data_IF_319410288468
#
_entry.id   IF_319410288468
#
_cell.length_a   1.000
_cell.length_b   1.000
_cell.length_c   1.000
_cell.angle_alpha   90.00
_cell.angle_beta   90.00
_cell.angle_gamma   90.00
#
_symmetry.space_group_name_H-M   'P 1'
#
loop_
_entity.id
_entity.type
_entity.pdbx_description
1 polymer ?
#
# COMPACT_ATOMS: atom_id res chain seq x y z
N UNK A 1 -17.73 7.25 11.88
CA UNK A 1 -18.69 6.92 10.91
C UNK A 1 -19.27 8.27 10.78
N UNK A 2 -19.19 8.50 9.56
CA UNK A 2 -19.55 9.77 9.04
C UNK A 2 -20.74 9.59 7.89
N UNK A 3 -21.76 10.49 8.75
CA UNK A 3 -23.63 10.29 8.04
C UNK A 3 -23.86 9.38 8.18
N UNK A 4 -23.39 8.06 9.14
CA UNK A 4 -24.63 6.95 9.36
C UNK A 4 -23.37 6.06 8.71
N UNK A 5 -22.60 6.10 7.55
CA UNK A 5 -21.72 5.26 6.73
C UNK A 5 -20.44 4.73 7.52
N UNK A 6 -20.62 3.34 7.99
CA UNK A 6 -18.94 3.04 8.55
C UNK A 6 -18.40 3.05 7.79
N UNK A 7 -17.02 3.47 7.65
CA UNK A 7 -15.35 3.59 7.06
C UNK A 7 -14.15 2.80 7.37
N UNK A 8 -13.47 2.19 6.44
CA UNK A 8 -12.13 2.07 6.61
C UNK A 8 -11.63 2.79 6.02
N UNK A 9 -10.48 3.45 6.46
CA UNK A 9 -9.22 4.14 5.44
C UNK A 9 -7.99 2.70 4.97
N UNK A 10 -8.10 2.68 3.50
CA UNK A 10 -7.80 1.65 3.10
C UNK A 10 -5.85 1.77 2.86
N UNK A 11 -5.52 2.94 2.77
CA UNK A 11 -4.38 3.58 2.48
C UNK A 11 -4.18 4.89 3.63
N UNK A 12 -3.85 4.67 5.05
CA UNK A 12 -3.51 5.64 5.45
C UNK A 12 -1.98 5.14 6.23
N UNK A 13 -0.81 6.17 6.61
CA UNK A 13 -0.15 6.11 7.10
C UNK A 13 0.13 5.69 8.00
N UNK A 14 1.73 5.66 8.47
CA UNK A 14 2.09 6.10 10.18
C UNK A 14 3.36 7.04 9.50
N UNK A 15 4.17 8.07 10.73
CA UNK A 15 5.18 8.61 10.46
C UNK A 15 6.44 7.92 11.31
N UNK A 16 6.76 7.15 11.38
CA UNK A 16 8.15 6.44 12.09
C UNK A 16 8.87 7.09 12.71
N UNK A 17 9.20 6.86 14.22
CA UNK A 17 10.33 7.49 15.12
C UNK A 17 11.28 7.33 14.44
N UNK A 18 11.94 8.99 14.53
CA UNK A 18 13.35 9.04 13.85
C UNK A 18 14.10 8.07 14.49
N UNK A 19 14.30 7.24 15.44
CA UNK A 19 15.13 5.84 16.31
C UNK A 19 14.75 5.14 15.82
N UNK A 20 13.59 4.32 15.27
CA UNK A 20 12.89 3.52 14.94
C UNK A 20 14.15 2.42 14.45
N UNK A 21 15.17 2.60 13.53
CA UNK A 21 15.65 1.33 13.46
C UNK A 21 16.69 0.98 14.11
N UNK A 22 17.25 1.91 14.96
CA UNK A 22 18.07 1.92 16.09
C UNK A 22 17.71 1.47 17.56
N UNK A 23 15.99 1.67 17.33
CA UNK A 23 15.78 0.91 19.03
C UNK A 23 15.03 -0.50 18.13
N UNK A 24 14.65 -1.08 17.15
CA UNK A 24 13.86 -1.94 16.75
C UNK A 24 14.67 -3.78 15.76
N UNK A 25 16.08 -2.62 15.14
CA UNK A 25 16.72 -3.60 14.57
C UNK A 25 17.51 -4.80 15.37
N UNK A 26 17.67 -6.16 14.87
CA UNK A 26 18.64 -6.84 15.35
C UNK A 26 19.68 -6.50 15.40
N UNK A 27 20.47 -6.68 17.17
CA UNK A 27 21.84 -6.32 17.26
C UNK A 27 22.89 -6.28 16.39
N UNK A 28 22.72 -7.32 15.54
CA UNK A 28 23.80 -7.07 14.69
C UNK A 28 24.37 -6.56 13.40
N UNK A 29 22.87 -5.71 12.84
CA UNK A 29 23.04 -4.71 12.26
C UNK A 29 22.99 -3.57 12.64
N UNK A 30 22.69 -3.11 13.94
CA UNK A 30 22.88 -1.46 14.25
C UNK A 30 23.57 -0.94 13.88
N UNK A 31 25.19 -1.12 13.51
CA UNK A 31 26.13 -0.27 12.79
C UNK A 31 25.88 0.56 11.28
N UNK A 32 23.99 -0.23 10.84
CA UNK A 32 23.98 -0.87 9.70
C UNK A 32 22.96 -0.16 9.14
N UNK A 33 22.36 0.08 10.42
CA UNK A 33 19.91 0.38 10.48
C UNK A 33 20.09 1.47 9.40
N UNK A 34 19.27 1.82 9.03
CA UNK A 34 18.94 2.88 8.14
C UNK A 34 18.78 4.04 9.24
N UNK A 35 18.92 5.61 8.73
CA UNK A 35 19.08 6.64 9.37
C UNK A 35 18.38 7.58 8.79
N UNK A 36 17.22 8.22 9.62
CA UNK A 36 16.39 9.45 9.42
C UNK A 36 17.75 10.20 8.85
N UNK A 37 16.87 11.44 8.25
CA UNK A 37 17.72 12.36 7.74
C UNK A 37 16.57 13.69 7.24
N UNK A 38 16.00 13.47 7.85
CA UNK A 38 14.79 14.78 7.61
C UNK A 38 13.57 13.89 8.00
N UNK A 39 12.19 14.75 7.46
CA UNK A 39 11.07 14.33 7.59
C UNK A 39 10.18 12.84 7.01
N UNK A 40 10.85 12.33 6.24
CA UNK A 40 10.77 11.19 5.87
C UNK A 40 11.59 10.46 5.25
N UNK A 41 12.95 11.28 4.49
CA UNK A 41 14.28 10.95 3.94
C UNK A 41 15.02 9.74 5.08
N UNK A 42 15.56 8.62 4.38
CA UNK A 42 16.35 7.45 5.00
C UNK A 42 17.40 7.70 3.99
N UNK A 43 18.38 7.36 5.30
CA UNK A 43 20.01 7.07 4.78
C UNK A 43 20.38 5.04 5.02
N UNK A 44 19.97 4.11 3.62
CA UNK A 44 20.48 3.49 4.56
C UNK A 44 21.79 2.52 2.86
N UNK A 45 23.26 1.86 3.95
CA UNK A 45 24.20 1.47 2.93
C UNK A 45 25.06 2.48 1.63
N UNK A 46 24.34 3.57 2.21
CA UNK A 46 24.87 4.89 1.66
C UNK A 46 24.21 5.31 0.75
N UNK A 47 23.05 4.73 0.52
CA UNK A 47 22.10 5.29 -0.42
C UNK A 47 21.37 6.74 0.37
N UNK A 48 20.84 7.62 0.23
CA UNK A 48 19.75 8.48 0.88
C UNK A 48 18.59 8.55 -0.39
N UNK A 49 17.33 8.18 0.58
CA UNK A 49 16.15 8.53 -0.31
C UNK A 49 15.46 9.14 0.63
N UNK A 50 14.07 9.85 -0.27
CA UNK A 50 14.28 9.80 -1.87
C UNK A 50 15.32 10.64 -2.69
N UNK A 51 15.86 9.98 -3.04
CA UNK A 51 16.91 10.89 -3.59
C UNK A 51 16.50 11.32 -5.27
N UNK A 52 15.81 12.68 -5.07
CA UNK A 52 15.25 13.27 -6.46
C UNK A 52 15.78 14.73 -6.39
N UNK A 53 15.66 15.66 -7.42
CA UNK A 53 15.73 16.88 -7.11
C UNK A 53 14.67 17.74 -6.88
N UNK A 54 14.62 18.53 -5.76
CA UNK A 54 13.63 19.38 -5.36
C UNK A 54 12.87 18.54 -4.13
N UNK A 55 13.21 17.05 -3.62
CA UNK A 55 12.33 16.46 -2.63
C UNK A 55 12.64 17.10 -1.27
N UNK A 56 14.28 17.44 -1.29
CA UNK A 56 14.63 17.93 0.07
C UNK A 56 14.27 19.46 0.39
N UNK A 57 13.85 20.24 -0.63
CA UNK A 57 12.91 21.67 -0.61
C UNK A 57 11.19 21.15 -0.21
N UNK A 58 10.65 19.96 -0.50
CA UNK A 58 9.37 20.09 -0.60
C UNK A 58 9.09 19.03 0.61
N UNK A 59 9.62 17.86 0.65
CA UNK A 59 9.45 16.72 1.56
C UNK A 59 10.03 16.68 2.64
N UNK A 60 11.68 17.26 2.75
CA UNK A 60 11.79 17.59 4.22
C UNK A 60 11.54 19.08 4.48
N UNK A 61 10.87 19.66 4.13
CA UNK A 61 10.30 21.25 4.67
C UNK A 61 9.08 20.20 5.90
N UNK A 62 10.11 20.44 7.23
CA UNK A 62 9.14 20.68 8.50
C UNK A 62 7.84 20.90 8.61
N UNK A 63 7.58 22.17 7.38
CA UNK A 63 6.27 22.55 7.31
C UNK A 63 4.92 22.12 6.82
N UNK A 64 5.54 20.38 6.08
CA UNK A 64 4.66 19.88 5.80
C UNK A 64 4.09 19.04 6.38
N UNK A 65 4.53 18.50 7.93
CA UNK A 65 4.34 17.57 8.87
C UNK A 65 4.13 18.20 9.60
N UNK A 66 4.03 19.88 9.76
CA UNK A 66 3.93 20.74 11.03
C UNK A 66 2.86 21.43 10.66
N UNK A 67 1.84 21.19 9.81
CA UNK A 67 0.99 22.24 9.44
C UNK A 67 -0.04 22.33 10.60
N UNK A 68 -0.97 23.42 10.40
CA UNK A 68 -1.63 23.58 11.40
C UNK A 68 -2.89 22.13 12.05
N UNK A 69 -3.17 21.59 10.75
CA UNK A 69 -3.81 20.65 10.78
C UNK A 69 -3.31 19.35 11.03
N UNK A 70 -2.24 19.72 11.85
CA UNK A 70 -1.40 18.28 12.06
C UNK A 70 -0.87 18.64 13.26
N UNK A 71 -0.64 19.73 14.10
CA UNK A 71 -0.04 20.44 15.07
C UNK A 71 -0.50 19.19 16.09
N UNK A 72 -1.40 19.00 16.56
CA UNK A 72 -2.02 18.04 17.86
C UNK A 72 -0.96 16.43 17.45
N UNK A 73 -1.02 15.84 16.48
CA UNK A 73 -0.22 14.41 16.28
C UNK A 73 1.18 14.93 16.21
N UNK A 74 1.26 15.88 15.61
CA UNK A 74 3.41 16.51 15.93
C UNK A 74 3.79 16.32 16.84
N UNK A 75 2.56 17.17 17.59
CA UNK A 75 3.25 17.43 19.58
C UNK A 75 3.17 16.14 20.18
N UNK A 76 3.03 15.16 19.59
CA UNK A 76 2.87 13.79 20.27
C UNK A 76 3.92 13.09 19.68
N UNK A 77 4.31 13.59 18.58
CA UNK A 77 5.12 12.70 17.70
C UNK A 77 4.59 11.46 16.45
N UNK A 78 3.55 11.46 16.69
CA UNK A 78 2.91 10.87 15.70
C UNK A 78 2.19 9.70 16.57
N UNK A 79 2.10 9.92 17.84
CA UNK A 79 1.64 8.39 18.22
C UNK A 79 0.30 7.74 18.07
N UNK A 80 0.24 6.20 18.45
CA UNK A 80 -1.20 5.75 18.38
C UNK A 80 -2.40 6.30 19.12
N UNK A 81 -2.34 7.73 19.67
CA UNK A 81 -3.63 8.22 20.41
C UNK A 81 -3.85 9.16 19.74
N UNK A 82 -2.83 9.99 19.14
CA UNK A 82 -3.14 10.89 18.05
C UNK A 82 -3.52 10.26 16.61
N UNK A 83 -3.34 9.04 16.28
CA UNK A 83 -3.74 8.33 14.95
C UNK A 83 -5.00 8.17 15.28
N UNK A 84 -5.64 8.09 16.53
CA UNK A 84 -6.72 7.27 17.13
C UNK A 84 -7.91 8.99 16.79
N UNK A 85 -7.25 9.57 17.16
CA UNK A 85 -7.82 11.31 17.17
C UNK A 85 -8.10 11.63 16.32
N UNK A 86 -7.01 11.57 14.78
CA UNK A 86 -7.11 11.63 13.42
C UNK A 86 -8.53 10.99 12.95
N UNK A 87 -8.17 9.86 13.14
CA UNK A 87 -9.43 8.98 12.66
C UNK A 87 -10.68 9.18 13.34
N UNK A 88 -11.08 9.72 14.25
CA UNK A 88 -12.32 9.96 15.14
C UNK A 88 -12.67 11.57 14.75
N UNK A 89 -11.68 12.47 14.31
CA UNK A 89 -11.93 13.52 13.18
C UNK A 89 -12.29 13.04 12.11
N UNK A 90 -12.22 12.35 11.27
CA UNK A 90 -12.42 12.14 9.94
C UNK A 90 -13.68 11.51 10.05
N UNK A 91 -13.72 10.65 10.75
CA UNK A 91 -14.89 9.43 11.27
C UNK A 91 -14.86 8.19 10.43
N UNK A 92 -13.40 7.86 10.30
CA UNK A 92 -13.00 6.25 10.41
C UNK A 92 -12.84 5.34 11.29
N UNK A 93 -13.59 4.28 10.83
CA UNK A 93 -13.80 3.27 12.25
C UNK A 93 -12.45 2.68 11.99
N UNK A 94 -12.04 2.46 11.28
CA UNK A 94 -10.93 1.52 10.81
C UNK A 94 -9.64 2.09 10.19
N UNK A 95 -8.39 2.10 10.42
CA UNK A 95 -7.50 2.39 9.36
C UNK A 95 -6.10 0.98 8.77
N UNK A 96 -6.06 1.00 7.63
CA UNK A 96 -4.67 0.16 7.54
C UNK A 96 -3.89 0.81 7.07
N UNK A 97 -2.76 0.84 7.95
CA UNK A 97 -1.53 1.72 8.09
C UNK A 97 -0.57 1.11 6.96
N UNK A 98 0.22 2.00 6.92
CA UNK A 98 1.41 1.87 5.60
C UNK A 98 2.41 2.53 6.25
N UNK A 99 3.72 2.42 6.12
CA UNK A 99 5.17 3.18 6.19
C UNK A 99 5.00 4.45 5.55
N UNK A 100 5.30 5.56 6.06
CA UNK A 100 5.88 6.61 5.34
C UNK A 100 7.75 6.55 5.20
N UNK A 101 8.37 6.54 6.11
CA UNK A 101 9.61 6.66 5.78
C UNK A 101 10.30 5.01 5.20
N UNK A 102 9.78 4.12 6.16
CA UNK A 102 9.66 2.44 5.89
C UNK A 102 9.35 2.47 4.45
N UNK A 103 8.95 3.53 3.55
CA UNK A 103 8.44 3.12 2.00
C UNK A 103 10.50 3.40 1.17
N UNK A 104 11.08 3.75 2.18
CA UNK A 104 12.92 3.74 1.53
C UNK A 104 13.32 3.09 2.27
N UNK A 105 13.41 2.66 3.45
CA UNK A 105 14.40 1.89 4.42
C UNK A 105 14.75 0.73 3.24
N UNK A 106 13.73 0.18 2.41
CA UNK A 106 14.54 -1.04 1.89
C UNK A 106 14.53 -1.18 0.17
N UNK A 107 14.77 0.53 0.16
CA UNK A 107 14.19 -0.06 -1.37
C UNK A 107 15.07 0.78 -2.10
N UNK A 108 16.60 -0.27 -1.85
CA UNK A 108 17.88 0.00 -3.00
C UNK A 108 18.37 -1.10 -3.29
N UNK A 109 18.69 -1.27 -4.41
CA UNK A 109 19.15 -2.70 -4.91
C UNK A 109 20.66 -3.12 -3.99
N UNK A 110 20.91 -4.30 -4.05
CA UNK A 110 22.33 -4.54 -3.96
C UNK A 110 22.33 -4.42 -1.97
N UNK A 111 20.93 -4.08 -1.49
CA UNK A 111 20.93 -4.07 0.14
C UNK A 111 21.32 -5.83 0.56
N UNK A 112 21.93 -6.16 1.35
CA UNK A 112 22.45 -7.65 1.95
C UNK A 112 21.01 -8.06 2.20
N UNK A 113 20.70 -9.40 1.60
CA UNK A 113 19.37 -9.92 2.34
C UNK A 113 19.07 -9.71 3.27
N UNK A 114 19.70 -10.52 4.29
CA UNK A 114 20.04 -10.53 5.92
C UNK A 114 19.21 -8.94 6.22
N UNK A 115 20.42 -7.85 6.05
CA UNK A 115 19.63 -6.78 6.23
C UNK A 115 18.65 -6.33 5.74
N UNK A 116 18.00 -6.00 4.78
CA UNK A 116 16.44 -5.61 4.57
C UNK A 116 15.42 -6.82 4.86
N UNK A 117 15.53 -7.88 5.51
CA UNK A 117 14.74 -8.40 6.56
C UNK A 117 14.82 -7.88 8.09
N UNK A 118 16.45 -8.12 7.89
CA UNK A 118 16.22 -7.22 9.86
C UNK A 118 15.40 -5.64 9.65
N UNK A 119 15.81 -4.54 8.59
CA UNK A 119 15.16 -3.69 8.46
C UNK A 119 13.64 -3.62 8.29
N UNK A 120 13.27 -4.54 7.94
CA UNK A 120 11.13 -4.72 7.68
C UNK A 120 10.88 -5.36 8.91
N UNK A 121 11.60 -6.39 9.71
CA UNK A 121 11.48 -7.13 11.01
C UNK A 121 11.34 -6.26 12.12
N UNK A 122 12.40 -4.61 12.13
CA UNK A 122 12.31 -3.68 12.58
C UNK A 122 11.03 -3.01 13.03
N UNK A 123 10.90 -2.80 11.48
CA UNK A 123 9.47 -1.76 11.22
C UNK A 123 8.27 -2.54 11.72
N UNK A 124 8.37 -3.71 11.41
CA UNK A 124 6.75 -4.45 11.55
C UNK A 124 6.90 -4.98 12.79
N UNK A 125 7.56 -5.19 13.72
CA UNK A 125 7.32 -5.72 15.12
C UNK A 125 7.07 -4.00 15.85
N UNK A 126 8.09 -2.77 15.68
CA UNK A 126 7.31 -1.48 15.89
C UNK A 126 6.08 -1.03 15.78
N UNK A 127 5.55 -1.23 14.56
CA UNK A 127 4.06 -1.30 13.61
C UNK A 127 3.03 -2.26 14.47
N UNK A 128 3.79 -3.79 14.92
CA UNK A 128 2.63 -4.06 15.74
C UNK A 128 2.64 -3.57 16.97
N UNK A 129 3.33 -3.17 17.90
CA UNK A 129 3.10 -2.35 19.25
C UNK A 129 2.42 -0.91 18.93
N UNK A 130 2.64 -0.40 18.34
CA UNK A 130 1.09 0.66 17.33
C UNK A 130 0.57 0.68 17.43
N UNK A 131 -0.21 -0.37 16.53
CA UNK A 131 -1.48 -0.98 16.86
C UNK A 131 -2.01 -1.86 17.90
N UNK A 132 -1.20 -2.29 18.43
CA UNK A 132 -1.84 -2.86 20.17
C UNK A 132 -2.38 -1.46 20.84
N UNK A 133 -2.21 -0.53 20.49
CA UNK A 133 -3.09 0.36 21.52
C UNK A 133 -4.78 0.49 21.19
N UNK A 134 -5.10 -0.08 20.01
CA UNK A 134 -6.58 -0.51 19.32
C UNK A 134 -6.28 -1.75 18.48
N UNK A 135 -6.42 -2.68 18.64
CA UNK A 135 -6.27 -3.96 17.54
C UNK A 135 -7.65 -3.79 16.63
N UNK A 136 -8.75 -3.31 17.15
CA UNK A 136 -9.80 -3.43 16.04
C UNK A 136 -9.63 -2.08 15.17
N UNK A 137 -9.44 -0.93 15.59
CA UNK A 137 -9.60 0.02 14.17
C UNK A 137 -7.67 0.57 13.78
N UNK A 138 -6.54 0.11 14.39
CA UNK A 138 -5.08 -0.02 14.00
C UNK A 138 -4.94 -1.10 13.19
N UNK A 139 -4.72 -1.24 12.08
CA UNK A 139 -4.56 -2.27 11.54
C UNK A 139 -3.27 -2.13 11.00
N UNK A 140 -1.99 -2.83 11.10
CA UNK A 140 -0.25 -2.61 10.24
C UNK A 140 -0.57 -3.33 9.33
N UNK A 141 0.14 -2.65 8.14
CA UNK A 141 0.74 -3.17 6.82
C UNK A 141 2.18 -3.79 7.01
N UNK A 142 2.47 -5.52 6.88
CA UNK A 142 3.52 -5.95 7.15
C UNK A 142 4.45 -5.46 6.06
N UNK A 143 5.78 -5.05 6.25
CA UNK A 143 7.06 -4.11 5.52
C UNK A 143 7.59 -6.01 4.96
N UNK A 144 8.05 -6.00 3.80
CA UNK A 144 8.82 -6.97 3.61
C UNK A 144 8.91 -6.74 2.08
N UNK A 145 10.58 -7.34 2.02
CA UNK A 145 11.52 -6.62 1.12
C UNK A 145 12.12 -8.28 0.15
N UNK A 146 11.84 -7.63 -1.06
CA UNK A 146 12.23 -8.91 -2.18
C UNK A 146 13.20 -9.14 -2.49
N UNK A 147 14.70 -8.75 -1.53
CA UNK A 147 16.06 -8.92 -1.75
C UNK A 147 16.52 -10.55 -1.73
N UNK A 148 15.73 -11.30 -1.25
CA UNK A 148 15.97 -12.90 -1.06
C UNK A 148 14.46 -13.24 -0.85
N UNK A 149 13.88 -14.75 -1.42
CA UNK A 149 12.95 -14.99 -1.33
C UNK A 149 12.65 -15.41 -0.15
N UNK A 150 13.53 -16.76 0.55
CA UNK A 150 13.18 -17.07 1.84
C UNK A 150 12.93 -16.22 2.82
N UNK A 151 14.17 -15.27 3.10
CA UNK A 151 13.99 -13.85 4.19
C UNK A 151 12.67 -13.08 3.96
N UNK A 152 11.78 -12.95 2.67
CA UNK A 152 10.91 -12.53 2.35
C UNK A 152 9.40 -13.32 2.75
N UNK A 153 9.39 -14.89 2.60
CA UNK A 153 8.36 -15.84 3.25
C UNK A 153 8.47 -15.85 4.68
N UNK A 154 10.04 -15.63 5.47
CA UNK A 154 10.05 -15.96 6.55
C UNK A 154 9.40 -14.45 7.52
N UNK A 155 9.47 -13.52 6.93
CA UNK A 155 9.05 -12.15 7.54
C UNK A 155 7.87 -11.85 7.26
N UNK A 156 7.01 -12.29 6.42
CA UNK A 156 5.51 -12.11 5.85
C UNK A 156 4.64 -12.99 6.77
N UNK A 157 5.41 -14.59 7.01
CA UNK A 157 4.83 -15.18 7.97
C UNK A 157 4.61 -14.80 9.36
N UNK A 158 5.87 -14.10 9.84
CA UNK A 158 6.23 -13.84 11.08
C UNK A 158 5.25 -12.79 11.03
N UNK A 159 5.34 -11.70 10.60
CA UNK A 159 4.52 -10.79 10.66
C UNK A 159 3.03 -10.46 10.40
N UNK A 160 2.11 -11.72 9.68
CA UNK A 160 1.08 -11.92 9.83
C UNK A 160 0.45 -12.67 11.22
N UNK A 161 1.62 -13.73 11.23
CA UNK A 161 0.88 -14.59 12.18
C UNK A 161 1.46 -14.53 13.81
N UNK A 162 2.06 -13.79 14.02
CA UNK A 162 2.59 -13.66 14.84
C UNK A 162 2.35 -12.31 15.77
N UNK A 163 3.09 -11.27 14.91
CA UNK A 163 2.51 -9.68 15.19
C UNK A 163 1.29 -9.31 14.92
N UNK A 164 0.81 -10.10 14.04
CA UNK A 164 -1.09 -9.93 13.98
C UNK A 164 -1.20 -8.49 12.80
N UNK A 165 -0.02 -8.30 11.97
CA UNK A 165 -0.47 -7.65 10.72
C UNK A 165 -1.89 -8.14 9.75
N UNK A 166 -2.02 -7.15 9.19
CA UNK A 166 -3.31 -7.39 8.35
C UNK A 166 -3.24 -7.54 6.65
N UNK A 167 -1.71 -7.18 5.95
CA UNK A 167 -1.77 -6.91 5.03
C UNK A 167 -0.14 -7.46 4.91
N UNK A 168 0.11 -7.06 3.58
CA UNK A 168 1.79 -7.44 2.88
C UNK A 168 1.54 -6.55 2.34
N UNK A 169 3.00 -5.56 2.47
CA UNK A 169 3.78 -4.59 1.58
C UNK A 169 4.51 -4.71 0.40
N UNK A 170 4.45 -4.71 -0.70
CA UNK A 170 5.23 -4.52 -1.41
C UNK A 170 5.76 -3.60 -2.33
N UNK A 171 6.88 -3.07 -2.42
CA UNK A 171 7.33 -1.97 -3.58
C UNK A 171 7.02 -2.15 -5.16
N UNK A 172 6.23 -2.15 -5.85
CA UNK A 172 6.07 -2.48 -7.17
C UNK A 172 7.04 -2.58 -7.75
N UNK A 173 8.46 -1.47 -7.65
CA UNK A 173 9.40 -1.75 -8.64
C UNK A 173 10.38 -2.97 -8.64
N UNK A 174 11.20 -3.32 -9.56
CA UNK A 174 11.94 -4.27 -9.72
C UNK A 174 12.94 -4.20 -8.41
N UNK A 175 13.12 -5.75 -7.92
CA UNK A 175 14.12 -5.73 -6.72
C UNK A 175 15.50 -6.26 -7.51
N UNK A 176 16.84 -6.14 -7.32
CA UNK A 176 18.23 -6.76 -8.29
C UNK A 176 17.71 -7.27 -9.27
N UNK A 177 16.81 -6.25 -10.30
CA UNK A 177 16.57 -7.09 -11.51
C UNK A 177 14.93 -8.20 -11.78
N UNK A 178 14.65 -8.13 -10.45
CA UNK A 178 13.25 -9.44 -10.76
C UNK A 178 12.08 -8.53 -10.29
N UNK A 179 10.94 -8.00 -11.19
CA UNK A 179 9.62 -8.01 -11.18
C UNK A 179 8.92 -8.93 -9.94
N UNK A 180 7.98 -8.35 -9.81
CA UNK A 180 6.63 -8.91 -8.27
C UNK A 180 6.44 -10.12 -8.84
N UNK A 181 6.75 -10.48 -9.91
CA UNK A 181 5.75 -11.58 -10.76
C UNK A 181 6.80 -13.36 -10.89
N UNK A 182 7.92 -12.53 -10.80
CA UNK A 182 9.28 -13.58 -10.81
C UNK A 182 8.92 -14.71 -9.66
N UNK A 183 9.35 -15.96 -10.54
CA UNK A 183 8.73 -17.37 -10.21
C UNK A 183 9.65 -17.47 -8.40
N UNK A 184 10.39 -16.95 -8.05
CA UNK A 184 11.19 -17.18 -6.96
C UNK A 184 10.33 -16.78 -5.89
N UNK A 185 9.17 -15.69 -5.92
CA UNK A 185 8.57 -15.26 -5.03
C UNK A 185 7.22 -16.11 -5.14
N UNK A 186 7.06 -17.11 -5.69
CA UNK A 186 5.54 -17.93 -5.59
C UNK A 186 5.14 -18.70 -4.34
N UNK A 187 6.10 -18.96 -3.66
CA UNK A 187 5.76 -19.36 -2.17
C UNK A 187 5.42 -18.41 -0.93
N UNK A 188 6.08 -16.55 -1.33
CA UNK A 188 5.35 -15.39 -0.67
C UNK A 188 3.96 -15.22 -1.01
N UNK A 189 3.51 -15.40 -2.25
CA UNK A 189 1.99 -15.37 -2.66
C UNK A 189 1.19 -16.64 -1.94
N UNK A 190 1.82 -17.97 -2.17
CA UNK A 190 0.85 -18.75 -1.34
C UNK A 190 0.75 -19.05 0.08
N UNK A 191 2.00 -18.32 0.66
CA UNK A 191 1.28 -17.81 2.26
C UNK A 191 0.67 -16.73 2.36
N UNK A 192 0.80 -16.04 1.39
CA UNK A 192 -0.60 -14.53 1.43
C UNK A 192 -1.36 -15.35 1.51
N UNK A 193 -1.27 -15.96 0.52
CA UNK A 193 -3.20 -16.59 -0.42
C UNK A 193 -3.50 -17.42 1.18
N UNK A 194 -2.89 -18.93 1.77
CA UNK A 194 -2.69 -19.48 3.24
C UNK A 194 -3.31 -18.85 4.31
N UNK A 195 -2.50 -17.32 4.40
CA UNK A 195 -2.90 -16.84 5.34
C UNK A 195 -4.15 -15.85 5.20
N UNK A 196 -4.56 -15.48 3.93
CA UNK A 196 -6.19 -14.73 3.75
C UNK A 196 -5.81 -13.46 4.07
N UNK A 197 -4.18 -12.56 3.94
CA UNK A 197 -4.36 -11.23 3.64
C UNK A 197 -3.86 -10.76 2.38
N UNK A 198 -4.37 -9.87 2.14
CA UNK A 198 -3.61 -9.52 0.47
C UNK A 198 -2.42 -8.77 0.33
N UNK A 199 -2.11 -8.51 -0.96
CA UNK A 199 -0.53 -8.14 -1.08
C UNK A 199 -1.17 -6.56 -1.42
N UNK A 200 -0.30 -5.34 -0.91
CA UNK A 200 -0.75 -4.37 -1.31
C UNK A 200 0.37 -3.49 -2.12
N UNK A 201 0.79 -2.80 -3.11
CA UNK A 201 1.70 -2.56 -3.75
C UNK A 201 1.25 -1.11 -3.33
N UNK A 202 2.45 -0.43 -2.83
CA UNK A 202 2.37 1.13 -3.06
C UNK A 202 4.36 1.68 -2.97
N UNK A 203 3.49 2.56 -3.71
CA UNK A 203 5.39 3.47 -4.26
C UNK A 203 5.70 4.54 -3.40
N UNK A 204 6.83 5.09 -3.41
CA UNK A 204 7.25 6.26 -3.19
C UNK A 204 8.47 6.50 -4.11
N UNK A 205 8.30 8.22 -5.02
CA UNK A 205 9.29 8.02 -5.86
C UNK A 205 10.64 8.08 -5.11
N UNK A 206 11.82 8.27 -6.15
CA UNK A 206 12.98 8.51 -5.51
C UNK A 206 13.97 7.54 -5.21
N UNK A 207 13.54 6.34 -5.39
CA UNK A 207 14.26 5.06 -4.65
C UNK A 207 15.81 4.88 -5.98
N UNK A 208 16.51 3.99 -5.18
CA UNK A 208 17.44 3.43 -5.96
C UNK A 208 17.38 1.67 -6.26
N UNK A 209 15.94 1.99 -6.87
CA UNK A 209 15.29 0.63 -7.48
C UNK A 209 14.99 0.94 -9.15
N UNK A 210 15.12 0.20 -9.87
CA UNK A 210 14.19 0.50 -11.23
C UNK A 210 12.87 1.25 -11.40
N UNK A 211 12.77 2.18 -11.54
CA UNK A 211 11.86 2.86 -11.08
C UNK A 211 11.24 4.00 -12.54
N UNK A 212 9.96 3.93 -12.90
CA UNK A 212 10.05 4.55 -14.03
C UNK A 212 9.98 6.18 -13.44
N UNK A 213 9.90 6.72 -14.90
CA UNK A 213 10.50 8.14 -14.51
C UNK A 213 11.81 8.54 -14.55
N UNK A 214 12.65 8.01 -13.44
CA UNK A 214 13.87 8.15 -12.64
C UNK A 214 14.88 8.41 -13.85
N UNK A 215 15.21 7.75 -14.37
CA UNK A 215 16.40 8.28 -15.65
C UNK A 215 15.50 9.47 -16.63
N UNK A 216 14.59 9.52 -16.79
CA UNK A 216 13.82 10.13 -17.63
C UNK A 216 13.52 11.59 -17.66
N UNK A 217 13.59 11.78 -16.11
CA UNK A 217 13.06 12.98 -15.49
C UNK A 217 14.13 13.67 -14.72
N UNK A 218 14.19 15.23 -14.52
CA UNK A 218 14.34 15.87 -13.39
C UNK A 218 14.08 16.32 -12.63
N UNK A 219 13.00 16.57 -12.09
CA UNK A 219 11.98 17.21 -11.64
C UNK A 219 11.67 16.47 -10.80
N UNK A 220 11.27 16.41 -9.37
CA UNK A 220 10.03 15.68 -8.58
C UNK A 220 8.71 15.45 -9.13
N UNK A 221 8.01 16.41 -9.17
CA UNK A 221 6.87 17.05 -10.01
C UNK A 221 6.64 15.70 -11.65
N UNK A 222 7.51 15.65 -11.97
CA UNK A 222 7.61 14.87 -13.07
C UNK A 222 7.55 13.51 -12.91
N UNK A 223 8.67 12.97 -11.85
CA UNK A 223 8.52 11.41 -11.22
C UNK A 223 7.87 11.12 -10.73
N UNK A 224 7.20 11.70 -9.50
CA UNK A 224 6.24 11.44 -8.63
C UNK A 224 4.13 11.50 -9.14
N UNK A 225 4.61 11.95 -10.51
CA UNK A 225 3.33 12.05 -11.49
C UNK A 225 3.60 10.55 -12.12
N UNK A 226 4.58 10.33 -12.63
CA UNK A 226 4.95 9.03 -13.30
C UNK A 226 4.83 7.72 -12.50
N UNK A 227 5.83 7.98 -11.62
CA UNK A 227 6.27 6.37 -10.81
C UNK A 227 4.78 6.05 -10.08
N UNK A 228 3.91 6.46 -9.58
CA UNK A 228 2.41 6.41 -9.10
C UNK A 228 1.76 5.16 -9.93
N UNK A 229 1.46 6.09 -10.74
CA UNK A 229 0.74 5.58 -11.70
C UNK A 229 0.66 4.28 -12.67
N UNK A 230 2.44 4.67 -12.99
CA UNK A 230 3.13 3.61 -13.90
C UNK A 230 3.50 2.45 -12.98
N UNK A 231 4.02 2.48 -12.01
CA UNK A 231 4.36 1.26 -11.19
C UNK A 231 3.14 0.85 -11.06
N UNK A 232 2.22 1.24 -10.64
CA UNK A 232 1.24 0.44 -10.26
C UNK A 232 0.58 -0.50 -11.39
N UNK A 233 0.43 0.18 -12.67
CA UNK A 233 0.30 -0.36 -13.99
C UNK A 233 1.05 -1.46 -14.14
N UNK A 234 2.44 -1.07 -13.93
CA UNK A 234 3.45 -2.36 -13.72
C UNK A 234 3.11 -3.39 -12.65
N UNK A 235 2.64 -3.32 -11.72
CA UNK A 235 2.68 -4.12 -10.97
C UNK A 235 1.12 -4.93 -11.59
N UNK A 236 0.51 -4.35 -11.77
CA UNK A 236 -1.00 -5.10 -12.20
C UNK A 236 -0.64 -6.20 -13.40
N UNK A 237 0.42 -5.44 -14.26
CA UNK A 237 0.70 -6.44 -15.38
C UNK A 237 0.91 -7.91 -14.78
N UNK A 238 2.33 -7.24 -14.08
CA UNK A 238 2.98 -8.75 -13.39
C UNK A 238 2.06 -9.30 -12.29
N UNK A 239 1.54 -9.58 -11.89
CA UNK A 239 0.30 -10.28 -11.26
C UNK A 239 -0.58 -10.72 -11.87
N UNK A 240 -0.97 -10.01 -12.82
CA UNK A 240 -2.12 -10.63 -13.84
C UNK A 240 -1.02 -11.34 -15.02
N UNK A 241 -0.80 -10.56 -15.90
CA UNK A 241 0.00 -10.96 -16.76
C UNK A 241 1.52 -11.83 -16.45
N UNK A 242 2.18 -12.12 -15.66
CA UNK A 242 2.95 -12.98 -15.15
C UNK A 242 2.81 -14.19 -14.55
N UNK A 243 1.51 -14.20 -14.49
CA UNK A 243 0.49 -15.59 -13.90
C UNK A 243 0.33 -15.56 -12.32
N UNK A 244 0.90 -14.58 -11.59
CA UNK A 244 0.29 -14.96 -10.21
C UNK A 244 -1.21 -14.81 -9.23
N UNK A 245 -1.63 -14.21 -10.26
CA UNK A 245 -3.08 -14.66 -9.75
C UNK A 245 -3.69 -16.22 -10.41
N UNK A 246 -3.20 -16.22 -11.31
CA UNK A 246 -3.71 -17.61 -11.83
C UNK A 246 -2.98 -18.73 -11.19
N UNK A 247 -2.14 -18.98 -10.50
CA UNK A 247 -1.68 -20.44 -9.51
C UNK A 247 -2.44 -19.65 -8.42
N UNK A 248 -2.62 -18.83 -7.96
CA UNK A 248 -3.21 -18.36 -6.57
C UNK A 248 -4.36 -17.65 -6.50
N UNK A 249 -5.24 -18.39 -7.06
CA UNK A 249 -6.69 -17.83 -7.46
C UNK A 249 -7.68 -17.42 -5.96
N UNK A 250 -6.99 -17.22 -5.10
CA UNK A 250 -7.83 -16.86 -3.72
C UNK A 250 -6.98 -15.44 -3.46
N UNK A 251 -5.82 -15.46 -3.50
CA UNK A 251 -5.25 -14.28 -3.36
C UNK A 251 -5.89 -13.06 -3.76
N UNK A 252 -5.44 -11.87 -3.04
CA UNK A 252 -5.76 -10.61 -3.25
C UNK A 252 -4.96 -9.81 -3.37
N UNK A 253 -4.83 -8.75 -4.31
CA UNK A 253 -4.07 -7.57 -4.30
C UNK A 253 -4.83 -6.23 -4.45
N UNK A 254 -3.89 -5.12 -3.91
CA UNK A 254 -4.71 -3.90 -4.32
C UNK A 254 -3.50 -2.83 -4.50
N UNK A 255 -3.71 -1.61 -5.44
CA UNK A 255 -2.85 -1.09 -5.97
C UNK A 255 -3.11 0.74 -4.75
N UNK A 256 -2.26 1.29 -4.50
CA UNK A 256 -2.26 2.18 -3.73
C UNK A 256 -1.48 3.58 -3.92
N UNK A 257 -2.01 4.76 -3.57
CA UNK A 257 -1.66 5.77 -4.15
C UNK A 257 -1.23 5.87 -5.73
N UNK A 258 -2.03 5.57 -6.53
CA UNK A 258 -1.77 5.74 -8.00
C UNK A 258 -3.20 6.42 -8.48
N UNK A 259 -4.22 6.64 -8.03
CA UNK A 259 -5.14 6.72 -8.56
C UNK A 259 -6.21 5.53 -9.13
N UNK A 260 -7.44 5.84 -9.24
CA UNK A 260 -7.99 4.73 -9.74
C UNK A 260 -8.37 4.48 -11.91
N UNK A 261 -8.31 5.68 -12.02
CA UNK A 261 -8.64 5.94 -13.14
C UNK A 261 -8.06 5.63 -14.28
N UNK A 262 -6.68 4.77 -14.14
CA UNK A 262 -5.97 4.35 -15.06
C UNK A 262 -6.54 2.89 -15.17
N UNK A 263 -7.12 1.98 -14.27
CA UNK A 263 -7.11 0.69 -14.59
C UNK A 263 -8.70 0.03 -15.73
N UNK A 264 -9.33 0.89 -15.91
CA UNK A 264 -10.10 0.65 -17.42
C UNK A 264 -9.23 0.83 -18.45
N UNK A 265 -8.64 1.96 -18.80
CA UNK A 265 -7.94 1.46 -20.16
C UNK A 265 -6.87 0.70 -20.03
N UNK A 266 -6.25 0.08 -19.04
CA UNK A 266 -4.65 -0.53 -18.98
C UNK A 266 -5.35 -1.74 -18.87
N UNK A 267 -6.54 -2.57 -18.45
CA UNK A 267 -7.14 -3.56 -18.50
C UNK A 267 -7.67 -4.12 -19.90
N UNK A 268 -8.26 -2.94 -20.65
CA UNK A 268 -9.08 -3.05 -22.10
C UNK A 268 -7.81 -3.20 -22.83
N UNK A 269 -7.04 -2.78 -22.55
CA UNK A 269 -5.60 -3.16 -23.17
C UNK A 269 -4.79 -4.78 -23.23
N UNK A 270 -4.74 -4.67 -21.99
CA UNK A 270 -3.99 -6.36 -21.58
C UNK A 270 -4.72 -7.02 -21.97
N UNK A 271 -6.30 -7.02 -21.97
CA UNK A 271 -7.56 -8.38 -22.66
C UNK A 271 -6.98 -8.15 -24.36
N UNK A 272 -6.94 -6.86 -24.89
CA UNK A 272 -6.85 -7.01 -26.51
C UNK A 272 -5.21 -7.64 -26.92
N UNK A 273 -4.27 -7.31 -26.39
CA UNK A 273 -3.29 -7.99 -25.99
C UNK A 273 -2.99 -9.17 -25.81
N UNK A 274 -3.81 -10.18 -24.88
CA UNK A 274 -4.08 -11.65 -24.28
C UNK A 274 -4.45 -12.34 -26.23
N UNK A 275 -5.69 -11.81 -26.41
CA UNK A 275 -6.18 -12.04 -27.78
C UNK A 275 -5.93 -12.17 -28.64
N UNK A 276 -5.33 -11.09 -29.12
CA UNK A 276 -4.38 -10.63 -30.55
C UNK A 276 -3.09 -10.79 -30.48
N UNK A 277 -2.00 -10.82 -29.60
CA UNK A 277 -0.69 -10.61 -29.76
C UNK A 277 0.12 -11.81 -29.44
N UNK A 278 -0.29 -13.07 -29.50
CA UNK A 278 0.48 -14.35 -29.23
C UNK A 278 0.14 -14.42 -27.29
N UNK A 279 -0.28 -13.52 -26.48
CA UNK A 279 -0.79 -13.82 -24.96
C UNK A 279 -1.11 -15.32 -24.85
N UNK A 280 -2.02 -15.40 -25.37
CA UNK A 280 -2.35 -16.91 -24.90
C UNK A 280 -1.42 -18.10 -25.21
N UNK A 281 -0.10 -17.44 -26.12
CA UNK A 281 1.04 -18.38 -25.77
C UNK A 281 2.13 -18.41 -25.00
N UNK A 282 2.58 -17.10 -24.93
CA UNK A 282 3.63 -16.24 -24.03
C UNK A 282 3.24 -16.03 -22.35
N UNK A 283 1.78 -16.25 -22.19
CA UNK A 283 1.09 -16.50 -21.08
C UNK A 283 -0.03 -17.51 -20.78
N UNK A 284 0.89 -18.88 -20.95
CA UNK A 284 0.63 -19.83 -20.64
C UNK A 284 -0.23 -20.77 -19.26
N UNK A 285 -0.32 -19.51 -18.17
CA UNK A 285 -1.19 -19.74 -16.88
C UNK A 285 -2.30 -19.44 -16.84
N UNK A 286 -2.60 -18.13 -17.78
CA UNK A 286 -3.70 -17.48 -17.90
C UNK A 286 -4.94 -18.55 -18.26
N UNK A 287 -6.06 -18.16 -17.56
CA UNK A 287 -7.48 -19.38 -18.43
C UNK A 287 -8.47 -18.20 -18.89
N UNK A 288 -8.47 -17.35 -18.72
CA UNK A 288 -9.02 -15.90 -18.38
C UNK A 288 -8.62 -14.92 -18.77
N UNK A 289 -9.70 -13.79 -19.62
CA UNK A 289 -9.15 -12.58 -19.91
C UNK A 289 -8.57 -11.80 -18.48
N UNK A 290 -7.37 -10.65 -18.86
CA UNK A 290 -6.85 -10.30 -17.64
C UNK A 290 -7.38 -9.47 -16.85
N UNK A 291 -8.88 -8.55 -17.70
CA UNK A 291 -9.44 -8.18 -16.66
C UNK A 291 -10.92 -8.77 -15.87
N UNK A 292 -11.04 -9.97 -16.24
CA UNK A 292 -11.48 -11.32 -15.32
C UNK A 292 -10.37 -11.46 -13.84
N UNK A 293 -9.54 -11.86 -14.34
CA UNK A 293 -8.31 -11.59 -12.76
C UNK A 293 -8.41 -10.69 -12.18
N UNK A 294 -9.07 -9.21 -12.56
CA UNK A 294 -8.51 -8.40 -12.03
C UNK A 294 -10.09 -8.48 -11.02
N UNK A 295 -11.34 -8.36 -11.94
CA UNK A 295 -12.27 -7.87 -11.21
C UNK A 295 -12.45 -9.38 -9.97
N UNK A 296 -11.64 -10.07 -10.13
CA UNK A 296 -12.38 -11.68 -8.95
C UNK A 296 -11.05 -11.17 -8.17
N UNK A 297 -10.29 -10.91 -8.40
CA UNK A 297 -8.64 -10.80 -6.90
C UNK A 297 -8.06 -9.41 -6.73
N UNK A 298 -8.31 -8.13 -7.90
CA UNK A 298 -7.71 -6.88 -7.61
C UNK A 298 -8.75 -5.97 -6.75
N UNK A 299 -7.93 -4.77 -6.21
CA UNK A 299 -8.60 -3.86 -6.17
C UNK A 299 -7.93 -2.59 -6.26
N UNK A 300 -8.35 -1.50 -6.22
CA UNK A 300 -7.32 -0.50 -6.72
C UNK A 300 -8.13 0.84 -5.63
N UNK A 301 -7.37 1.45 -5.04
CA UNK A 301 -7.35 2.52 -4.05
C UNK A 301 -7.56 3.85 -5.40
N UNK A 302 -8.58 5.37 -5.06
CA UNK A 302 -9.43 5.77 -5.18
C UNK A 302 -8.90 7.01 -4.15
N UNK A 303 -8.80 8.26 -5.02
CA UNK A 303 -8.06 8.97 -4.61
C UNK A 303 -9.80 10.15 -3.80
N UNK A 304 -9.47 10.79 -2.58
CA UNK A 304 -10.55 11.45 -2.15
C UNK A 304 -11.62 12.18 -3.39
N UNK A 305 -11.23 12.84 -4.46
CA UNK A 305 -12.21 14.04 -5.29
C UNK A 305 -12.05 13.15 -6.67
N UNK A 306 -11.14 11.85 -6.93
CA UNK A 306 -10.95 11.07 -8.21
C UNK A 306 -12.44 10.69 -9.01
N UNK A 307 -12.48 11.77 -9.72
CA UNK A 307 -13.58 11.77 -10.91
C UNK A 307 -13.51 10.56 -11.46
N UNK A 308 -12.36 9.70 -12.32
CA UNK A 308 -12.45 9.08 -12.71
C UNK A 308 -12.63 7.79 -12.24
N UNK A 309 -12.67 7.63 -10.53
CA UNK A 309 -12.75 6.46 -10.04
C UNK A 309 -14.47 5.79 -10.55
N UNK A 310 -15.60 6.86 -10.86
CA UNK A 310 -16.55 6.37 -11.93
C UNK A 310 -16.28 5.41 -12.74
N UNK A 311 -15.39 5.74 -13.79
CA UNK A 311 -15.31 4.99 -15.34
C UNK A 311 -14.40 3.30 -14.56
N UNK A 312 -14.58 3.35 -13.52
CA UNK A 312 -13.51 1.85 -12.82
C UNK A 312 -14.87 1.33 -12.60
N UNK A 313 -15.96 2.13 -11.90
CA UNK A 313 -17.24 1.33 -11.35
C UNK A 313 -18.19 1.00 -12.55
N UNK A 314 -18.21 1.93 -13.56
CA UNK A 314 -18.92 1.77 -14.94
C UNK A 314 -17.91 0.10 -15.79
N UNK A 315 -17.17 0.12 -15.52
CA UNK A 315 -16.50 -1.31 -17.10
C UNK A 315 -16.34 -2.20 -15.75
N UNK A 316 -15.93 -2.35 -14.32
CA UNK A 316 -15.90 -3.52 -13.76
C UNK A 316 -16.92 -3.91 -13.00
N UNK A 317 -17.79 -2.70 -12.13
CA UNK A 317 -18.47 -2.48 -10.87
C UNK A 317 -18.19 -2.02 -9.74
N UNK A 318 -18.87 -2.04 -8.97
CA UNK A 318 -18.46 -1.14 -7.26
C UNK A 318 -18.15 -1.99 -6.83
N UNK A 319 -17.37 -3.17 -6.90
CA UNK A 319 -16.64 -4.30 -5.85
C UNK A 319 -15.10 -4.57 -5.97
N UNK A 320 -14.29 -3.98 -6.53
CA UNK A 320 -13.18 -3.32 -6.36
C UNK A 320 -12.48 -2.54 -6.24
N UNK A 321 -13.31 -1.35 -5.50
CA UNK A 321 -12.73 -0.18 -5.37
C UNK A 321 -12.37 -0.08 -3.91
N UNK A 322 -11.53 0.69 -3.17
CA UNK A 322 -11.36 1.06 -2.21
C UNK A 322 -11.48 3.06 -1.98
N UNK A 323 -11.09 3.31 -0.85
CA UNK A 323 -10.30 4.73 -1.05
C UNK A 323 -9.43 4.40 0.43
N UNK A 324 -8.24 5.20 -0.04
CA UNK A 324 -7.21 5.82 1.03
C UNK A 324 -7.46 7.68 1.41
N UNK A 325 -6.89 7.94 2.53
CA UNK A 325 -6.94 9.25 3.25
C UNK A 325 -5.90 9.32 3.19
N UNK A 326 -4.80 9.04 2.96
CA UNK A 326 -3.23 9.31 3.05
C UNK A 326 -3.07 9.80 4.18
N UNK A 327 -3.32 10.12 5.13
CA UNK A 327 -3.21 10.61 6.51
C UNK A 327 -1.90 9.92 7.51
N UNK A 328 -1.10 10.54 7.33
CA UNK A 328 -0.55 12.35 7.54
C UNK A 328 0.12 12.49 6.60
N UNK A 329 0.31 12.46 5.17
CA UNK A 329 1.16 12.86 4.36
C UNK A 329 0.81 14.76 4.03
N UNK A 330 1.32 15.42 3.53
CA UNK A 330 1.35 16.93 3.51
C UNK A 330 0.21 16.86 2.45
N UNK A 331 0.25 16.43 1.13
CA UNK A 331 -0.69 16.43 -0.15
C UNK A 331 -1.76 15.75 0.29
N UNK A 332 -2.48 14.62 0.88
CA UNK A 332 -3.58 13.74 1.67
C UNK A 332 -4.60 15.36 2.26
N UNK A 333 -5.91 15.04 2.11
CA UNK A 333 -7.13 15.98 2.00
C UNK A 333 -7.15 15.86 4.17
N UNK A 334 -6.22 15.32 4.87
CA UNK A 334 -6.79 15.70 6.07
C UNK A 334 -7.31 17.30 6.47
N UNK A 335 -8.51 17.36 7.35
CA UNK A 335 -8.89 16.73 7.73
C UNK A 335 -10.38 16.27 7.41
N UNK A 336 -10.90 16.36 5.95
CA UNK A 336 -12.01 16.18 5.48
C UNK A 336 -12.15 15.25 4.35
N UNK A 337 -11.00 14.38 4.19
CA UNK A 337 -11.01 13.41 3.35
C UNK A 337 -12.43 12.59 3.46
N UNK A 338 -12.63 11.95 4.18
CA UNK A 338 -14.10 10.70 4.19
C UNK A 338 -15.26 11.80 3.82
N UNK A 339 -15.04 13.49 4.35
CA UNK A 339 -16.44 14.08 3.89
C UNK A 339 -16.25 14.22 2.36
N UNK A 340 -15.42 15.05 2.31
CA UNK A 340 -15.03 14.97 0.68
C UNK A 340 -15.06 13.50 -0.42
N UNK A 341 -14.82 12.63 -0.10
CA UNK A 341 -15.12 11.16 -0.98
C UNK A 341 -16.67 11.11 -0.42
N UNK A 342 -17.31 11.17 0.16
CA UNK A 342 -18.91 10.98 0.15
C UNK A 342 -19.81 12.24 0.00
N UNK A 343 -18.72 13.42 -0.53
CA UNK A 343 -19.60 14.66 -1.64
C UNK A 343 -19.35 14.31 -3.05
N UNK A 344 -18.66 13.41 -3.33
CA UNK A 344 -18.46 12.91 -4.80
C UNK A 344 -19.57 12.46 -5.54
N UNK A 345 -20.45 13.49 -6.04
CA UNK A 345 -22.01 13.15 -6.77
C UNK A 345 -21.71 12.23 -8.39
N UNK A 346 -20.49 12.08 -8.46
CA UNK A 346 -20.64 10.70 -9.92
C UNK A 346 -20.76 9.64 -9.27
N UNK A 347 -20.54 9.10 -7.79
CA UNK A 347 -20.99 7.81 -7.27
C UNK A 347 -21.71 7.77 -6.73
N UNK A 348 -22.55 6.53 -6.52
CA UNK A 348 -24.27 6.58 -5.88
C UNK A 348 -23.86 6.26 -3.94
N UNK A 349 -24.47 6.26 -3.16
CA UNK A 349 -24.41 5.86 -2.31
C UNK A 349 -24.07 4.48 -1.90
N UNK A 350 -24.98 3.41 -3.09
CA UNK A 350 -24.41 2.09 -2.68
C UNK A 350 -22.76 2.02 -2.83
N UNK A 351 -22.53 2.54 -4.11
CA UNK A 351 -21.11 2.38 -4.19
C UNK A 351 -19.62 3.01 -3.05
N UNK A 352 -20.52 4.24 -2.88
CA UNK A 352 -20.05 4.74 -1.92
C UNK A 352 -20.00 3.95 -0.53
N UNK A 353 -20.65 3.13 0.52
CA UNK A 353 -20.81 2.47 0.69
C UNK A 353 -19.87 0.98 1.15
N UNK A 354 -20.26 0.51 -0.57
CA UNK A 354 -19.10 -0.44 -0.52
C UNK A 354 -17.46 -0.40 -0.79
N UNK A 355 -17.38 1.39 -0.96
CA UNK A 355 -15.68 1.65 -1.62
C UNK A 355 -15.16 1.89 -0.03
N UNK A 356 -16.04 2.27 0.90
CA UNK A 356 -15.76 2.66 2.04
C UNK A 356 -15.54 1.83 3.21
N UNK A 357 -16.62 0.71 2.98
CA UNK A 357 -17.14 -0.42 4.24
C UNK A 357 -16.62 -1.86 3.67
N UNK A 358 -17.93 -2.12 2.41
CA UNK A 358 -17.91 -3.63 1.99
C UNK A 358 -16.66 -4.46 1.61
N UNK A 359 -15.92 -3.49 0.20
CA UNK A 359 -14.62 -4.11 -0.31
C UNK A 359 -13.39 -3.69 0.84
N UNK A 360 -13.14 -2.91 1.52
CA UNK A 360 -11.94 -3.18 2.07
C UNK A 360 -12.32 -4.07 3.92
N UNK A 361 -13.12 -4.40 3.89
CA UNK A 361 -13.65 -5.74 4.48
C UNK A 361 -13.56 -6.94 4.37
N UNK A 362 -13.71 -6.82 3.25
CA UNK A 362 -13.59 -8.22 2.42
C UNK A 362 -12.07 -8.29 1.89
N UNK A 363 -11.48 -7.49 1.74
CA UNK A 363 -10.06 -7.19 0.73
C UNK A 363 -8.84 -7.79 1.98
N UNK A 364 -9.27 -6.86 3.46
CA UNK A 364 -8.15 -7.34 4.67
C UNK A 364 -8.61 -8.07 5.50
N UNK A 365 -9.93 -8.53 5.06
CA UNK A 365 -10.65 -10.07 5.84
C UNK A 365 -10.52 -9.45 6.82
N UNK A 366 -11.21 -8.29 7.42
CA UNK A 366 -11.83 -7.51 8.73
C UNK A 366 -13.25 -8.05 9.46
N UNK A 367 -14.15 -8.81 9.26
CA UNK A 367 -15.10 -9.37 9.30
C UNK A 367 -15.11 -9.26 10.81
N UNK A 368 -14.37 -10.26 11.75
CA UNK A 368 -14.06 -9.90 12.94
C UNK A 368 -13.63 -8.73 13.75
N UNK A 369 -13.35 -7.73 13.17
CA UNK A 369 -13.06 -6.73 13.60
C UNK A 369 -14.27 -5.59 13.16
N UNK A 370 -15.10 -5.97 12.28
CA UNK A 370 -15.96 -5.20 12.12
C UNK A 370 -17.41 -5.24 13.01
N UNK A 371 -17.31 -6.90 13.20
CA UNK A 371 -18.34 -7.31 14.10
C UNK A 371 -18.21 -7.00 15.99
N UNK A 372 -16.84 -6.89 16.18
CA UNK A 372 -16.33 -6.73 17.51
C UNK A 372 -16.69 -4.84 17.76
N UNK A 373 -16.52 -4.20 16.52
CA UNK A 373 -16.86 -2.81 16.65
C UNK A 373 -18.98 -2.45 16.77
N UNK A 374 -19.51 -3.67 16.70
CA UNK A 374 -20.64 -3.50 16.32
C UNK A 374 -21.37 -2.75 15.12
N UNK A 375 -20.16 -3.07 13.70
CA UNK A 375 -20.68 -2.89 12.42
C UNK A 375 -21.16 -3.81 11.62
N UNK A 376 -22.02 -3.24 10.49
CA UNK A 376 -21.71 -4.40 9.28
C UNK A 376 -21.62 -5.36 9.32
N UNK A 377 -21.56 -6.86 8.95
CA UNK A 377 -20.60 -7.62 8.48
C UNK A 377 -20.48 -7.59 7.20
N UNK A 378 -20.11 -7.51 6.20
CA UNK A 378 -20.59 -7.73 4.65
C UNK A 378 -20.21 -9.15 4.40
N UNK A 379 -21.20 -10.18 3.54
CA UNK A 379 -20.59 -11.76 3.53
C UNK A 379 -19.41 -11.64 2.63
N UNK A 380 -18.81 -13.04 2.88
CA UNK A 380 -17.17 -13.20 2.97
C UNK A 380 -17.59 -13.10 0.95
N UNK A 381 -16.56 -13.06 0.61
CA UNK A 381 -16.24 -13.18 -1.00
C UNK A 381 -16.79 -14.83 -1.41
N UNK A 382 -17.72 -14.70 -2.06
CA UNK A 382 -17.85 -16.27 -2.56
C UNK A 382 -16.92 -16.62 -3.43
#
# INVERSE_FOLDING_TARGET
>A
MYRGIPAVDADGHVIEPVDLWQRYIDPEFLDQAPRCRGAISVEVCGHRMPDVVGWQESYDDPRQHTQERFRFAAERGYDPSSQLEAMDIEGFDMAVLYPSRGLFAASADGIPPKLSGAICRAYNRWLSEFCATDRKRLLGAAMVALHDPGVAVAEAVHAIEVLGLRSIFLRPNPVNGKTIDHRDFDELYAEAERMGVPIATHEGAGVHLDEYGRTRYDKLFKIHMVSHAVEAMGACMDLIVGGVLARHPRLKCVFLEASAGWAPWWLERMDEHYEGYHGQRECPDLRMLPSEYFRRQCYVAAEVDERAAKYVIDAFGDSNLVMGSDYPHGDGSFPTALADFVAVETLSDEAKRKTLWDNPVRLYNLHAEAAALGKPVPPAAG
#
